data_IF_858193684848
#
_entry.id   IF_858193684848
#
_cell.length_a   1.000
_cell.length_b   1.000
_cell.length_c   1.000
_cell.angle_alpha   90.00
_cell.angle_beta   90.00
_cell.angle_gamma   90.00
#
_symmetry.space_group_name_H-M   'P 1'
#
loop_
_entity.id
_entity.type
_entity.pdbx_description
1 polymer ?
#
# COMPACT_ATOMS: atom_id res chain seq x y z
N UNK A 1 -1.61 15.99 -4.27
CA UNK A 1 -1.23 14.77 -4.08
C UNK A 1 0.55 13.81 -4.00
N UNK A 2 0.88 13.26 -3.29
CA UNK A 2 2.39 12.86 -3.60
C UNK A 2 2.28 11.23 -3.81
N UNK A 3 1.59 10.54 -3.72
CA UNK A 3 1.91 9.29 -3.86
C UNK A 3 0.34 8.56 -4.57
N UNK A 4 0.14 7.70 -6.13
CA UNK A 4 -0.43 7.65 -6.99
C UNK A 4 -0.78 6.00 -7.01
N UNK A 5 0.39 5.42 -6.06
CA UNK A 5 0.66 3.70 -6.38
C UNK A 5 1.34 3.29 -5.50
N UNK A 6 1.33 2.13 -4.95
CA UNK A 6 2.50 1.91 -3.73
C UNK A 6 3.03 0.18 -4.40
N UNK A 7 4.38 -0.08 -3.43
CA UNK A 7 5.02 -1.01 -3.96
C UNK A 7 5.26 -1.33 -2.51
N UNK A 8 5.91 -2.72 -2.02
CA UNK A 8 6.88 -2.92 -1.02
C UNK A 8 8.00 -2.72 -1.19
N UNK A 9 8.36 -1.69 -0.47
CA UNK A 9 9.86 -1.36 -0.33
C UNK A 9 10.99 -2.84 -0.57
N UNK A 10 11.10 -3.28 -1.46
CA UNK A 10 12.08 -4.56 -1.64
C UNK A 10 13.47 -4.27 -0.99
N UNK A 11 14.01 -2.95 -1.75
CA UNK A 11 15.01 -2.41 -1.27
C UNK A 11 15.74 -2.37 -0.45
N UNK A 12 14.71 -1.71 0.79
CA UNK A 12 15.07 -2.20 1.99
C UNK A 12 14.70 -3.13 3.24
N UNK A 13 13.50 -4.05 3.01
CA UNK A 13 13.36 -5.28 3.42
C UNK A 13 12.85 -5.97 2.37
N UNK A 14 13.77 -7.06 1.79
CA UNK A 14 13.62 -8.09 1.02
C UNK A 14 12.53 -8.90 1.56
N UNK A 15 12.58 -9.60 3.00
CA UNK A 15 11.95 -10.67 3.57
C UNK A 15 10.32 -10.42 3.59
N UNK A 16 9.81 -8.58 3.78
CA UNK A 16 8.73 -8.25 4.14
C UNK A 16 8.34 -8.13 2.38
N UNK A 17 9.00 -7.85 1.50
CA UNK A 17 8.44 -7.83 -0.09
C UNK A 17 7.73 -9.15 -0.56
N UNK A 18 8.86 -10.29 -0.01
CA UNK A 18 8.57 -11.48 -0.49
C UNK A 18 7.31 -12.10 0.17
N UNK A 19 7.50 -12.21 1.51
CA UNK A 19 5.88 -12.91 2.35
C UNK A 19 4.74 -11.82 2.04
N UNK A 20 4.72 -10.24 1.36
CA UNK A 20 3.50 -9.75 1.31
C UNK A 20 3.25 -10.38 0.01
N UNK A 21 3.64 -10.69 -0.79
CA UNK A 21 3.48 -10.97 -2.12
C UNK A 21 2.88 -13.09 -2.31
N UNK A 22 3.56 -13.50 -1.03
CA UNK A 22 3.06 -14.59 -0.91
C UNK A 22 1.78 -14.88 -0.14
N UNK A 23 1.73 -13.96 0.63
CA UNK A 23 0.16 -13.75 1.18
C UNK A 23 -0.76 -13.47 0.68
N UNK A 24 -0.44 -12.76 -0.42
CA UNK A 24 -1.82 -12.41 -1.72
C UNK A 24 -1.53 -13.54 -2.05
N UNK A 25 -0.70 -14.03 -2.44
CA UNK A 25 -0.83 -15.52 -2.97
C UNK A 25 -2.03 -16.56 -2.87
N UNK A 26 -1.46 -16.87 -1.27
CA UNK A 26 -2.59 -17.47 -0.34
C UNK A 26 -4.17 -16.96 -0.24
N UNK A 27 -4.66 -15.90 -0.68
CA UNK A 27 -5.91 -15.14 -0.83
C UNK A 27 -6.46 -14.40 -0.16
N UNK A 28 -4.68 -13.48 0.77
CA UNK A 28 -4.94 -12.17 1.51
C UNK A 28 -5.05 -11.07 0.74
N UNK A 29 -6.42 -10.32 1.42
CA UNK A 29 -6.77 -9.33 -0.01
C UNK A 29 -5.77 -8.09 0.83
N UNK A 30 -4.87 -7.44 -0.41
CA UNK A 30 -3.87 -6.31 -0.54
C UNK A 30 -4.64 -4.63 -0.50
N UNK A 31 -5.05 -3.73 0.62
CA UNK A 31 -5.90 -2.83 -0.24
C UNK A 31 -4.69 -1.39 0.15
N UNK A 32 -4.99 -0.95 -0.98
CA UNK A 32 -3.99 0.61 -0.41
C UNK A 32 -5.12 1.98 -0.41
N UNK A 33 -5.14 2.98 0.66
CA UNK A 33 -6.07 4.02 0.07
C UNK A 33 -5.54 5.51 0.10
N UNK A 34 -5.47 6.28 -0.76
CA UNK A 34 -4.92 7.77 -0.58
C UNK A 34 -6.01 8.39 0.76
N UNK A 35 -4.98 8.87 1.00
CA UNK A 35 -5.65 9.80 2.39
C UNK A 35 -5.26 11.09 1.93
N UNK A 36 -6.54 12.22 1.96
CA UNK A 36 -6.54 13.82 2.04
C UNK A 36 -6.00 13.91 4.09
N UNK A 37 -5.22 15.52 3.75
CA UNK A 37 -4.49 14.93 4.80
C UNK A 37 -4.83 16.90 5.14
N UNK A 38 -5.48 17.67 6.09
CA UNK A 38 -6.25 18.90 6.13
C UNK A 38 -4.83 18.75 7.89
N UNK A 39 -5.59 20.88 8.09
CA UNK A 39 -5.45 20.89 9.52
C UNK A 39 -6.55 20.73 10.14
N UNK A 40 -7.73 20.36 9.86
CA UNK A 40 -8.86 20.09 10.08
C UNK A 40 -9.35 17.95 10.22
N UNK A 41 -8.21 17.59 9.74
CA UNK A 41 -8.21 16.07 9.79
C UNK A 41 -7.38 15.23 8.88
N UNK A 42 -7.64 13.81 8.95
CA UNK A 42 -7.30 13.17 7.76
C UNK A 42 -8.27 11.89 7.66
N UNK A 43 -8.68 11.56 6.29
CA UNK A 43 -9.75 10.72 5.74
C UNK A 43 -8.90 10.28 4.62
N UNK A 44 -9.48 8.68 4.53
CA UNK A 44 -9.14 7.65 3.55
C UNK A 44 -10.20 8.35 1.96
N UNK A 45 -9.70 8.37 1.05
CA UNK A 45 -10.88 9.40 -0.04
C UNK A 45 -10.85 8.05 -1.31
N UNK A 46 -9.45 7.35 -1.80
CA UNK A 46 -9.72 7.17 -3.01
C UNK A 46 -8.52 5.58 -3.35
N UNK A 47 -9.60 4.54 -3.53
CA UNK A 47 -8.36 3.49 -3.79
C UNK A 47 -7.23 3.70 -4.73
N UNK A 48 -6.03 3.37 -4.26
CA UNK A 48 -4.64 3.50 -5.04
C UNK A 48 -3.95 1.97 -5.31
N UNK A 49 -3.32 1.89 -6.40
CA UNK A 49 -3.22 0.59 -6.99
C UNK A 49 -1.80 -0.02 -6.24
N UNK A 50 -1.94 -1.16 -5.98
CA UNK A 50 -0.91 -1.83 -5.16
C UNK A 50 -0.14 -2.82 -5.94
N UNK A 51 1.19 -2.82 -6.41
CA UNK A 51 2.40 -3.68 -7.25
C UNK A 51 2.81 -4.51 -6.02
N UNK A 52 3.47 -5.87 -5.95
CA UNK A 52 3.68 -6.72 -5.07
C UNK A 52 4.85 -7.55 -6.20
#
# INVERSE_FOLDING_TARGET
>A
SGIEDVSPARHIDVAYAEQLAQAQQEGVEVLAYQADLSAEGMFLKSPINVTL
#
